data_IF_835727750752
#
_entry.id   IF_835727750752
#
_cell.length_a   1.000
_cell.length_b   1.000
_cell.length_c   1.000
_cell.angle_alpha   90.00
_cell.angle_beta   90.00
_cell.angle_gamma   90.00
#
_symmetry.space_group_name_H-M   'P 1'
#
loop_
_entity.id
_entity.type
_entity.pdbx_description
1 polymer ?
#
# COMPACT_ATOMS: atom_id res chain seq x y z
N UNK A 1 -14.25 31.24 20.72
CA UNK A 1 -13.55 30.52 21.21
C UNK A 1 -13.46 29.21 20.20
N UNK A 2 -12.44 29.28 19.95
CA UNK A 2 -12.25 28.13 19.02
C UNK A 2 -11.29 27.00 20.03
N UNK A 3 -12.23 25.89 20.45
CA UNK A 3 -11.38 24.82 21.41
C UNK A 3 -10.09 24.31 20.51
N UNK A 4 -8.88 24.94 21.10
CA UNK A 4 -7.74 23.88 20.59
C UNK A 4 -8.14 22.97 21.17
N UNK A 5 -7.76 21.83 19.63
CA UNK A 5 -7.45 20.06 19.99
C UNK A 5 -6.85 20.04 20.73
N UNK A 6 -7.67 19.20 21.76
CA UNK A 6 -6.38 18.43 23.05
C UNK A 6 -5.52 17.80 22.53
N UNK A 7 -4.82 18.52 23.15
CA UNK A 7 -3.02 17.49 22.81
C UNK A 7 -3.07 16.04 23.13
N UNK A 8 -3.13 15.63 21.92
CA UNK A 8 -2.79 14.03 22.59
C UNK A 8 -1.58 13.48 22.06
N UNK A 9 -1.13 11.95 23.02
CA UNK A 9 0.24 11.74 22.90
C UNK A 9 0.72 11.94 24.58
N UNK A 10 0.04 12.41 25.26
CA UNK A 10 0.23 12.36 26.80
C UNK A 10 0.45 11.15 27.76
N UNK A 11 -0.61 10.73 27.48
CA UNK A 11 -0.72 9.58 28.57
C UNK A 11 -1.61 8.52 27.36
N UNK A 12 -1.72 7.56 28.53
CA UNK A 12 -2.73 6.06 27.76
C UNK A 12 -4.15 6.59 27.49
N UNK A 13 -4.66 7.55 27.97
CA UNK A 13 -5.92 8.02 28.37
C UNK A 13 -6.30 8.85 26.97
N UNK A 14 -4.86 9.58 26.63
CA UNK A 14 -4.69 10.52 25.51
C UNK A 14 -3.92 10.13 24.12
N UNK A 15 -3.93 8.34 24.20
CA UNK A 15 -3.25 8.19 23.22
C UNK A 15 -3.63 8.49 21.85
N UNK A 16 -2.17 8.58 21.09
CA UNK A 16 -2.73 8.90 19.56
C UNK A 16 -3.24 7.40 18.65
N UNK A 17 -3.87 7.45 18.43
CA UNK A 17 -5.04 6.64 17.59
C UNK A 17 -4.22 6.82 16.35
N UNK A 18 -4.30 5.35 15.66
CA UNK A 18 -3.64 5.30 14.17
C UNK A 18 -4.79 4.03 13.84
N UNK A 19 -5.47 5.42 13.12
CA UNK A 19 -7.00 4.47 12.48
C UNK A 19 -6.23 4.31 10.98
N UNK A 20 -6.75 2.90 10.78
CA UNK A 20 -6.00 2.08 9.66
C UNK A 20 -4.98 1.20 9.50
N UNK A 21 -4.60 1.06 10.69
CA UNK A 21 -3.29 0.45 10.89
C UNK A 21 -3.72 -0.50 12.21
N UNK A 22 -3.16 -1.73 12.00
CA UNK A 22 -3.28 -2.54 12.51
C UNK A 22 -2.16 -3.22 13.31
N UNK A 23 -2.06 -3.69 14.82
CA UNK A 23 -0.59 -3.80 16.23
C UNK A 23 -0.01 -4.50 15.18
N UNK A 24 -0.16 -5.69 13.96
CA UNK A 24 0.78 -6.62 13.47
C UNK A 24 1.68 -5.91 12.29
N UNK A 25 0.51 -5.09 11.51
CA UNK A 25 1.43 -4.08 10.41
C UNK A 25 2.01 -3.23 11.33
N UNK A 26 2.25 -2.33 12.39
CA UNK A 26 2.88 -1.26 12.78
C UNK A 26 3.41 -2.28 13.72
N UNK A 27 4.18 -3.91 13.81
CA UNK A 27 5.56 -3.86 14.65
C UNK A 27 6.21 -4.74 13.49
N UNK A 28 5.95 -4.55 12.15
CA UNK A 28 6.57 -4.71 10.97
C UNK A 28 7.70 -3.56 10.46
N UNK A 29 6.28 -2.34 10.21
CA UNK A 29 6.86 -1.03 10.38
C UNK A 29 7.59 -0.68 11.52
N UNK A 30 7.93 -1.28 12.45
CA UNK A 30 8.78 -0.49 13.87
C UNK A 30 9.99 -1.49 13.23
N UNK A 31 10.06 -2.88 12.95
CA UNK A 31 11.07 -3.46 12.68
C UNK A 31 11.71 -2.92 11.19
N UNK A 32 11.04 -2.49 10.42
CA UNK A 32 11.59 -1.47 8.81
C UNK A 32 12.43 -0.25 9.28
N UNK A 33 11.79 0.44 10.91
CA UNK A 33 12.42 1.71 11.54
C UNK A 33 13.41 1.59 11.98
N UNK A 34 13.87 0.11 12.64
CA UNK A 34 14.67 0.16 13.92
C UNK A 34 15.79 -0.77 13.57
N UNK A 35 15.67 -1.31 12.77
CA UNK A 35 16.10 -2.84 12.31
C UNK A 35 17.85 -2.74 12.31
N UNK A 36 18.10 -1.36 11.60
CA UNK A 36 19.12 -0.79 10.80
C UNK A 36 19.25 0.60 10.92
N UNK A 37 20.38 1.63 10.69
CA UNK A 37 20.21 2.67 10.31
C UNK A 37 20.41 2.73 8.75
N UNK A 38 19.10 2.44 8.04
CA UNK A 38 18.63 2.85 7.23
C UNK A 38 19.48 4.42 6.42
N UNK A 39 20.37 4.66 5.07
CA UNK A 39 20.23 6.00 5.45
C UNK A 39 19.01 5.55 3.94
N UNK A 40 18.07 6.70 4.07
CA UNK A 40 16.89 6.66 3.60
C UNK A 40 17.11 7.18 1.73
N UNK A 41 18.25 6.85 1.43
CA UNK A 41 18.76 7.23 -0.18
C UNK A 41 19.37 6.15 -0.42
N UNK A 42 19.23 4.81 -0.03
CA UNK A 42 20.03 3.70 -0.83
C UNK A 42 19.01 3.25 -1.48
N UNK A 43 19.64 2.99 -2.73
CA UNK A 43 19.03 1.97 -3.40
C UNK A 43 18.07 1.01 -3.47
N UNK A 44 17.24 1.01 -3.93
CA UNK A 44 16.30 -0.49 -4.30
C UNK A 44 16.74 -1.76 -3.93
N UNK A 45 17.68 -2.30 -4.63
CA UNK A 45 18.27 -3.35 -4.78
C UNK A 45 18.80 -3.70 -3.65
N UNK A 46 20.02 -2.71 -2.72
CA UNK A 46 20.38 -3.11 -1.34
C UNK A 46 19.34 -2.73 -0.26
N UNK A 47 18.30 -2.10 -0.76
CA UNK A 47 17.32 -2.16 -0.07
C UNK A 47 16.42 -3.58 0.37
N UNK A 48 15.99 -4.25 -1.15
CA UNK A 48 15.12 -5.72 -1.27
C UNK A 48 16.50 -6.98 -0.25
N UNK A 49 17.81 -6.74 -0.52
CA UNK A 49 18.87 -7.16 -0.14
C UNK A 49 18.79 -7.37 1.51
N UNK A 50 19.23 -6.11 2.32
CA UNK A 50 20.10 -5.94 3.12
C UNK A 50 19.19 -5.60 4.47
N UNK A 51 17.72 -5.41 3.76
CA UNK A 51 16.31 -5.81 5.17
C UNK A 51 16.11 -6.88 4.97
N UNK A 52 16.28 -7.47 4.05
CA UNK A 52 15.41 -9.20 3.89
C UNK A 52 14.08 -9.04 4.60
N UNK A 53 13.60 -8.07 3.44
CA UNK A 53 11.97 -7.93 4.95
C UNK A 53 10.95 -8.69 3.30
N UNK A 54 9.87 -9.85 4.11
CA UNK A 54 9.02 -10.23 3.51
C UNK A 54 8.43 -9.48 3.02
N UNK A 55 7.37 -10.18 1.62
CA UNK A 55 6.03 -8.95 1.09
C UNK A 55 4.99 -8.54 2.00
N UNK A 56 4.54 -9.54 3.04
CA UNK A 56 4.32 -8.97 3.96
C UNK A 56 4.70 -7.79 5.04
N UNK A 57 5.84 -8.00 5.11
CA UNK A 57 6.25 -6.63 5.73
C UNK A 57 6.61 -5.03 4.90
N UNK A 58 7.00 -5.37 3.66
CA UNK A 58 7.09 -4.56 2.26
C UNK A 58 5.91 -4.13 2.59
N UNK A 59 4.18 -4.56 2.36
CA UNK A 59 3.05 -3.91 2.56
C UNK A 59 2.66 -3.20 3.72
N UNK A 60 2.88 -4.25 5.00
CA UNK A 60 2.75 -3.26 5.67
C UNK A 60 3.35 -1.67 5.79
N UNK A 61 5.10 -2.01 5.51
CA UNK A 61 5.47 -0.96 5.37
C UNK A 61 4.89 0.61 4.41
N UNK A 62 4.40 0.23 3.21
CA UNK A 62 3.87 0.93 1.86
C UNK A 62 2.55 1.35 2.83
N UNK A 63 1.86 0.67 3.16
CA UNK A 63 0.39 1.08 4.15
C UNK A 63 0.72 1.75 5.01
N UNK A 64 1.30 1.78 6.25
CA UNK A 64 1.46 2.77 7.16
C UNK A 64 2.76 4.04 6.98
N UNK A 65 3.50 4.00 6.00
CA UNK A 65 3.53 5.16 5.26
C UNK A 65 3.38 5.87 4.80
N UNK A 66 1.89 5.13 3.99
CA UNK A 66 1.13 5.92 3.64
C UNK A 66 0.09 6.85 4.04
N UNK A 67 -0.06 6.06 5.49
CA UNK A 67 -0.89 6.72 6.06
C UNK A 67 -0.16 8.13 7.36
N UNK A 68 0.95 7.84 7.72
CA UNK A 68 1.75 8.18 8.56
C UNK A 68 2.76 9.67 8.01
N UNK A 69 2.10 9.94 6.47
CA UNK A 69 2.83 10.77 5.01
C UNK A 69 4.36 10.66 5.38
N UNK A 70 4.93 9.49 6.08
CA UNK A 70 6.42 8.74 5.55
C UNK A 70 6.75 8.93 4.07
N UNK A 71 6.88 9.56 3.47
CA UNK A 71 7.16 9.72 1.53
C UNK A 71 8.28 9.21 1.11
N UNK A 72 9.40 8.85 2.13
CA UNK A 72 10.38 8.50 1.62
C UNK A 72 10.34 6.88 1.43
N UNK A 73 9.91 6.37 3.20
CA UNK A 73 9.56 5.22 3.00
C UNK A 73 8.06 4.85 2.10
N UNK A 74 7.45 5.28 2.09
CA UNK A 74 6.51 4.96 0.70
C UNK A 74 6.87 4.83 -0.04
N UNK A 75 7.65 5.62 -0.84
CA UNK A 75 8.40 5.47 -2.15
C UNK A 75 9.57 3.93 -2.15
N UNK A 76 10.14 3.97 -1.25
CA UNK A 76 10.80 2.84 -1.19
C UNK A 76 10.34 1.59 -0.96
N UNK A 77 8.72 1.25 -0.20
CA UNK A 77 8.03 0.29 -0.30
C UNK A 77 7.49 0.14 -1.47
N UNK A 78 6.98 1.06 -2.52
CA UNK A 78 6.54 0.90 -3.83
C UNK A 78 7.82 0.16 -4.89
N UNK A 79 8.91 1.06 -4.62
CA UNK A 79 10.28 0.51 -5.50
C UNK A 79 10.55 -1.35 -5.08
N UNK A 80 10.65 -1.70 -3.90
CA UNK A 80 10.88 -2.87 -3.55
C UNK A 80 9.60 -3.53 -3.86
N UNK A 81 8.45 -3.08 -3.89
CA UNK A 81 6.61 -4.23 -4.32
C UNK A 81 6.82 -3.84 -5.86
N UNK A 82 7.59 -3.25 -6.70
CA UNK A 82 7.12 -2.82 -8.23
C UNK A 82 7.32 -4.16 -8.91
N UNK A 83 7.92 -5.13 -8.67
CA UNK A 83 7.98 -6.44 -9.46
C UNK A 83 7.82 -7.74 -8.47
N UNK A 84 6.90 -7.45 -7.35
CA UNK A 84 6.14 -8.80 -6.74
C UNK A 84 5.04 -8.66 -7.89
N UNK A 85 5.07 -9.98 -8.18
CA UNK A 85 3.76 -10.81 -8.73
C UNK A 85 2.79 -10.89 -7.45
N UNK A 86 1.98 -10.12 -7.96
CA UNK A 86 0.49 -9.67 -7.07
C UNK A 86 -0.31 -10.10 -7.95
N UNK A 87 -1.86 -10.76 -7.60
CA UNK A 87 -3.40 -10.39 -8.42
C UNK A 87 -3.18 -8.95 -8.55
N UNK A 88 -3.49 -9.17 -10.15
CA UNK A 88 -3.86 -7.65 -10.70
C UNK A 88 -5.01 -7.00 -10.06
N UNK A 89 -5.96 -7.41 -9.43
CA UNK A 89 -6.94 -7.11 -8.42
C UNK A 89 -6.50 -6.17 -7.56
N UNK A 90 -5.49 -7.04 -6.73
CA UNK A 90 -5.34 -6.82 -5.42
C UNK A 90 -4.50 -5.42 -5.67
N UNK A 91 -3.32 -5.42 -6.83
CA UNK A 91 -2.19 -4.97 -7.63
C UNK A 91 -3.05 -3.25 -7.49
N UNK A 92 -3.90 -2.86 -8.40
CA UNK A 92 -4.82 -2.56 -8.75
C UNK A 92 -5.44 -1.68 -7.28
N UNK A 93 -6.52 -2.67 -6.41
CA UNK A 93 -6.72 -2.04 -4.97
C UNK A 93 -5.75 -1.08 -4.72
N UNK A 94 -4.43 -1.39 -4.39
CA UNK A 94 -3.49 -1.14 -3.67
C UNK A 94 -3.16 0.13 -4.24
N UNK A 95 -2.75 0.21 -5.68
CA UNK A 95 -2.60 1.23 -6.39
C UNK A 95 -3.97 2.36 -6.24
N UNK A 96 -4.79 2.43 -6.23
CA UNK A 96 -5.90 3.29 -5.97
C UNK A 96 -6.22 3.96 -4.83
N UNK A 97 -5.68 2.42 -3.50
CA UNK A 97 -5.90 3.07 -2.20
C UNK A 97 -4.81 4.24 -1.45
N UNK A 98 -3.42 3.65 -1.99
CA UNK A 98 -2.19 4.44 -1.79
C UNK A 98 -1.89 5.23 -2.60
N UNK A 99 -2.46 5.44 -4.17
CA UNK A 99 -2.04 6.30 -5.25
C UNK A 99 -1.07 6.24 -5.88
N UNK A 100 -0.79 4.98 -6.10
CA UNK A 100 0.68 4.42 -6.65
C UNK A 100 0.33 4.39 -8.41
N UNK A 101 0.25 5.44 -9.20
CA UNK A 101 0.12 5.61 -10.52
C UNK A 101 1.08 4.42 -11.41
N UNK A 102 2.05 4.56 -10.55
CA UNK A 102 2.90 3.65 -11.49
C UNK A 102 2.46 1.87 -11.79
N UNK A 103 1.59 1.67 -10.83
CA UNK A 103 0.82 -0.20 -10.40
C UNK A 103 -0.39 0.38 -11.30
N UNK A 104 -1.09 1.19 -11.12
CA UNK A 104 -2.51 1.49 -11.95
C UNK A 104 -2.77 1.19 -13.26
N UNK A 105 -1.85 1.87 -14.08
CA UNK A 105 -2.14 1.01 -14.99
C UNK A 105 -1.57 -0.21 -15.81
N UNK A 106 -0.42 -0.67 -15.55
CA UNK A 106 -0.12 -2.26 -15.40
C UNK A 106 -1.21 -3.04 -15.02
N UNK A 107 -1.52 -2.82 -14.10
CA UNK A 107 -2.57 -3.63 -12.91
C UNK A 107 -3.97 -4.06 -13.94
N UNK A 108 -4.65 -2.72 -14.08
CA UNK A 108 -5.75 -2.63 -14.84
C UNK A 108 -5.58 -3.69 -16.54
N UNK A 109 -4.55 -3.09 -17.31
CA UNK A 109 -4.14 -4.15 -18.25
C UNK A 109 -3.71 -5.46 -18.44
N UNK A 110 -3.66 -5.68 -16.90
CA UNK A 110 -3.68 -7.27 -16.90
C UNK A 110 -4.69 -7.70 -16.64
N UNK A 111 -5.81 -7.38 -15.69
CA UNK A 111 -6.80 -7.05 -15.40
C UNK A 111 -7.84 -7.48 -17.19
N UNK A 112 -7.50 -6.16 -17.77
CA UNK A 112 -8.25 -6.21 -19.21
C UNK A 112 -7.99 -7.95 -19.80
N UNK A 113 -7.03 -8.26 -19.71
CA UNK A 113 -6.49 -9.65 -21.08
C UNK A 113 -6.81 -10.75 -19.65
N UNK A 114 -6.89 -11.27 -18.85
CA UNK A 114 -7.05 -12.01 -17.82
C UNK A 114 -8.32 -13.04 -18.23
N UNK A 115 -8.03 -14.06 -18.83
CA UNK A 115 -9.24 -14.60 -18.91
C UNK A 115 -10.69 -14.88 -18.51
N UNK A 116 -10.56 -15.20 -17.00
CA UNK A 116 -11.49 -15.42 -15.76
C UNK A 116 -12.00 -13.90 -15.90
N UNK A 117 -13.57 -14.35 -16.08
CA UNK A 117 -14.51 -12.66 -15.88
C UNK A 117 -14.19 -12.64 -14.23
N UNK A 118 -14.77 -11.07 -14.50
CA UNK A 118 -14.96 -10.07 -13.44
C UNK A 118 -16.01 -11.08 -12.43
N UNK A 119 -15.53 -10.62 -11.12
CA UNK A 119 -16.34 -11.43 -10.06
C UNK A 119 -16.66 -10.45 -8.78
N UNK A 120 -17.37 -10.90 -8.00
CA UNK A 120 -18.00 -9.84 -7.13
C UNK A 120 -17.02 -9.55 -6.34
N UNK A 121 -16.08 -10.99 -5.90
CA UNK A 121 -15.51 -10.40 -4.90
C UNK A 121 -14.10 -9.21 -5.90
N UNK A 122 -13.90 -9.22 -6.85
CA UNK A 122 -13.03 -8.34 -7.41
C UNK A 122 -13.86 -7.01 -7.49
N UNK A 123 -15.19 -6.73 -7.52
CA UNK A 123 -15.70 -5.61 -6.88
C UNK A 123 -15.93 -4.81 -6.03
N UNK A 124 -15.96 -5.90 -5.06
CA UNK A 124 -15.64 -5.26 -3.14
C UNK A 124 -14.02 -5.30 -3.17
N UNK A 125 -13.18 -5.47 -3.79
CA UNK A 125 -11.75 -4.82 -3.83
C UNK A 125 -11.62 -3.47 -4.93
N UNK A 126 -11.95 -3.29 -5.71
CA UNK A 126 -11.80 -2.18 -6.37
C UNK A 126 -12.54 -1.38 -6.29
N UNK A 127 -14.13 -1.52 -5.95
CA UNK A 127 -15.50 -0.83 -6.61
C UNK A 127 -16.21 -1.00 -7.31
N UNK A 128 -17.08 -0.74 -7.82
CA UNK A 128 -18.42 -1.30 -8.86
C UNK A 128 -18.07 -0.16 -9.92
N UNK A 129 -17.44 0.71 -9.97
CA UNK A 129 -17.59 1.90 -11.21
C UNK A 129 -16.04 1.10 -11.91
N UNK A 130 -15.02 0.86 -10.87
CA UNK A 130 -14.04 0.11 -11.65
C UNK A 130 -14.10 -0.68 -12.77
N UNK A 131 -14.99 -2.17 -11.83
CA UNK A 131 -15.33 -3.25 -12.47
C UNK A 131 -16.24 -2.79 -13.71
N UNK A 132 -17.08 -2.12 -13.80
CA UNK A 132 -18.10 -1.36 -14.94
C UNK A 132 -17.01 -1.17 -16.15
N UNK A 133 -16.10 -0.14 -15.64
CA UNK A 133 -15.55 0.45 -16.93
C UNK A 133 -14.65 -0.71 -17.53
N UNK A 134 -13.88 -1.60 -16.56
CA UNK A 134 -13.30 -2.70 -16.88
C UNK A 134 -14.06 -3.94 -17.63
N UNK A 135 -14.91 -3.70 -17.64
CA UNK A 135 -16.25 -4.92 -18.32
C UNK A 135 -16.34 -4.18 -19.88
N UNK A 136 -16.64 -3.32 -19.82
CA UNK A 136 -16.79 -1.74 -21.17
C UNK A 136 -15.09 -2.55 -21.69
N UNK A 137 -14.26 -2.09 -21.03
CA UNK A 137 -13.14 -1.91 -21.91
C UNK A 137 -12.70 -3.63 -21.89
N UNK A 138 -13.38 -4.47 -21.71
CA UNK A 138 -13.02 -6.34 -21.76
C UNK A 138 -13.57 -6.40 -23.36
N UNK A 139 -14.67 -5.47 -23.51
CA UNK A 139 -15.85 -6.02 -24.83
C UNK A 139 -15.58 -5.03 -26.00
N UNK A 140 -14.42 -4.61 -25.68
CA UNK A 140 -13.64 -3.57 -26.75
C UNK A 140 -12.66 -3.96 -27.19
N UNK A 141 -11.63 -5.06 -26.75
CA UNK A 141 -10.37 -5.98 -26.69
C UNK A 141 -11.15 -6.94 -27.80
#
# INVERSE_FOLDING_TARGET
EESQPAMQGLNENRAIVLDGVSSCDFDQFLKLLYSQPIPLDIDTNTARTKLGLSVHEWMAALKISHHLWMMKIHQLSIDCMTDVAMDPVDKAAMALEYGIESWLKPSLNELARRPQPMTRADADRLGIDVILKMAEVRESI
#
